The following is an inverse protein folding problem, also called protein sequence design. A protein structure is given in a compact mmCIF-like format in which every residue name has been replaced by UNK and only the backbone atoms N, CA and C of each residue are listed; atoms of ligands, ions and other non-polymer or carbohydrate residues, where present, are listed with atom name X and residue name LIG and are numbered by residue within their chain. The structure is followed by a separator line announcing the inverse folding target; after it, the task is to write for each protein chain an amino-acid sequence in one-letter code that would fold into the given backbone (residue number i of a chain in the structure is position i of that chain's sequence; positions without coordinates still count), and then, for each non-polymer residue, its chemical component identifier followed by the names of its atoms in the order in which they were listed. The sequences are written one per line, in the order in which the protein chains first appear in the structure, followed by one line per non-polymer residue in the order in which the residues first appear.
data_IF_505359130238
#
_entry.id   IF_505359130238
#
_cell.length_a   1.000
_cell.length_b   1.000
_cell.length_c   1.000
_cell.angle_alpha   90.00
_cell.angle_beta   90.00
_cell.angle_gamma   90.00
#
_symmetry.space_group_name_H-M   'P 1'
#
loop_
_entity.id
_entity.type
_entity.pdbx_description
1 polymer ?
#
# COMPACT_ATOMS: atom_id res chain seq x y z
N UNK A 1 22.57 6.54 -0.45
CA UNK A 1 23.38 5.91 -1.18
C UNK A 1 23.01 4.45 -0.59
N UNK A 2 21.96 4.10 -1.14
CA UNK A 2 21.56 2.73 -1.63
C UNK A 2 22.45 2.08 -2.90
N UNK A 3 23.39 1.67 -2.57
CA UNK A 3 24.34 1.00 -3.58
C UNK A 3 24.08 -0.01 -4.43
N UNK A 4 23.70 -0.39 -5.83
CA UNK A 4 23.81 -0.27 -7.03
C UNK A 4 24.09 -2.08 -7.17
N UNK A 5 24.15 -2.78 -6.11
CA UNK A 5 24.50 -4.00 -6.44
C UNK A 5 23.02 -4.81 -6.15
N UNK A 6 22.31 -4.60 -5.20
CA UNK A 6 21.38 -5.45 -5.42
C UNK A 6 19.77 -4.93 -6.32
N UNK A 7 20.05 -4.04 -7.27
CA UNK A 7 19.32 -3.82 -8.02
C UNK A 7 18.60 -4.97 -8.91
N UNK A 8 18.75 -5.71 -8.86
CA UNK A 8 18.33 -6.69 -9.48
C UNK A 8 17.60 -7.93 -9.35
N UNK A 9 17.86 -8.30 -7.96
CA UNK A 9 17.25 -9.38 -7.16
C UNK A 9 15.82 -9.20 -6.97
N UNK A 10 14.98 -9.93 -6.55
CA UNK A 10 13.46 -9.99 -6.00
C UNK A 10 13.36 -9.46 -4.81
N UNK A 11 12.18 -8.66 -4.73
CA UNK A 11 11.84 -7.91 -3.31
C UNK A 11 10.69 -8.52 -2.96
N UNK A 12 10.93 -9.96 -2.29
CA UNK A 12 9.96 -10.75 -1.93
C UNK A 12 8.92 -10.09 -0.25
N UNK A 13 9.05 -9.44 0.61
CA UNK A 13 8.85 -8.99 1.35
C UNK A 13 9.39 -7.24 1.67
N UNK A 14 8.44 -5.84 1.91
CA UNK A 14 8.62 -4.98 1.87
C UNK A 14 7.70 -4.18 3.05
N UNK A 15 8.44 -4.15 4.41
CA UNK A 15 7.59 -3.80 5.72
C UNK A 15 8.12 -2.38 5.92
N UNK A 16 7.14 -1.28 6.13
CA UNK A 16 7.22 -0.12 6.16
C UNK A 16 6.53 0.42 6.99
N UNK A 17 6.63 0.66 8.46
CA UNK A 17 5.73 1.10 9.16
C UNK A 17 6.50 2.52 10.27
N UNK A 18 5.64 3.46 10.13
CA UNK A 18 6.26 4.81 10.18
C UNK A 18 4.99 5.94 11.32
N UNK A 19 5.55 6.33 11.87
CA UNK A 19 4.35 7.59 12.95
C UNK A 19 5.60 9.00 12.62
N UNK A 20 4.54 10.25 12.49
CA UNK A 20 5.79 11.15 12.19
C UNK A 20 4.66 12.96 11.99
N UNK A 21 5.60 13.43 13.40
CA UNK A 21 4.36 14.74 13.09
C UNK A 21 4.68 15.57 11.64
N UNK A 22 3.55 16.28 11.26
CA UNK A 22 2.91 16.76 9.83
C UNK A 22 3.77 18.23 9.93
N UNK A 23 4.12 18.46 10.62
CA UNK A 23 5.29 19.73 10.82
C UNK A 23 6.60 19.46 9.77
N UNK A 24 6.64 18.21 9.58
CA UNK A 24 7.92 18.02 8.38
C UNK A 24 7.09 17.81 7.66
N UNK A 25 7.55 18.47 6.21
CA UNK A 25 7.12 18.15 4.95
C UNK A 25 7.09 16.78 5.13
N UNK A 26 5.90 15.98 4.66
CA UNK A 26 5.64 14.56 4.30
C UNK A 26 6.73 13.93 3.83
N UNK A 27 6.94 12.74 4.16
CA UNK A 27 7.79 11.71 2.87
C UNK A 27 6.70 10.91 1.63
N UNK A 28 5.77 11.54 1.88
CA UNK A 28 4.48 10.50 1.48
C UNK A 28 4.99 10.26 -0.16
N UNK A 29 5.68 11.99 -0.82
CA UNK A 29 6.34 11.82 -2.07
C UNK A 29 7.73 10.07 -2.35
N UNK A 30 8.30 10.35 -1.69
CA UNK A 30 9.37 9.26 -1.20
C UNK A 30 8.75 7.95 -0.79
N UNK A 31 8.12 7.75 0.13
CA UNK A 31 7.42 6.54 0.24
C UNK A 31 6.34 6.13 -0.67
N UNK A 32 5.36 6.75 -1.69
CA UNK A 32 5.22 6.60 -2.76
C UNK A 32 6.48 5.66 -3.46
N UNK A 33 7.18 7.04 -3.79
CA UNK A 33 8.41 6.11 -4.72
C UNK A 33 9.52 5.07 -4.63
N UNK A 34 8.70 4.52 -2.97
CA UNK A 34 9.80 3.19 -2.40
C UNK A 34 8.70 2.06 -2.59
N UNK A 35 7.65 2.56 -2.39
CA UNK A 35 6.38 1.47 -2.89
C UNK A 35 6.00 1.40 -4.05
N UNK A 36 6.05 2.61 -5.05
CA UNK A 36 5.83 1.55 -6.53
C UNK A 36 7.60 0.99 -6.83
N UNK A 37 8.55 1.11 -6.74
CA UNK A 37 9.62 0.63 -7.09
C UNK A 37 9.88 -0.82 -6.24
N UNK A 38 9.30 -1.37 -4.75
CA UNK A 38 9.38 -2.30 -4.63
C UNK A 38 7.94 -3.22 -5.29
N UNK A 39 6.57 -2.87 -5.43
CA UNK A 39 5.70 -3.57 -6.60
C UNK A 39 6.39 -3.80 -7.89
N UNK A 40 7.43 -3.15 -8.43
CA UNK A 40 8.02 -3.22 -10.05
C UNK A 40 8.94 -4.68 -9.47
N UNK A 41 9.09 -4.59 -8.40
CA UNK A 41 10.07 -5.94 -8.00
C UNK A 41 9.31 -7.43 -7.33
N UNK A 42 8.21 -7.41 -7.88
CA UNK A 42 7.12 -8.43 -7.63
C UNK A 42 7.18 -8.78 -6.10
N UNK A 43 7.13 -7.89 -5.15
CA UNK A 43 6.74 -8.15 -3.97
C UNK A 43 5.32 -8.86 -3.58
N UNK A 44 5.86 -9.71 -2.84
CA UNK A 44 4.84 -10.66 -1.88
C UNK A 44 3.82 -10.15 -0.91
N UNK A 45 4.85 -9.88 -0.09
CA UNK A 45 4.30 -9.18 1.06
C UNK A 45 4.64 -7.79 1.04
N UNK A 46 3.17 -6.88 1.41
CA UNK A 46 3.49 -5.68 1.58
C UNK A 46 2.75 -5.73 3.07
N UNK A 47 3.67 -4.66 3.87
CA UNK A 47 2.98 -4.18 5.13
C UNK A 47 3.65 -2.61 5.05
N UNK A 48 2.43 -1.81 5.27
CA UNK A 48 2.35 -0.02 4.93
C UNK A 48 1.65 0.37 6.01
N UNK A 49 2.09 0.66 7.35
CA UNK A 49 1.66 1.45 8.13
C UNK A 49 2.35 2.98 8.20
N UNK A 50 1.25 3.71 8.30
CA UNK A 50 1.76 5.53 7.81
C UNK A 50 0.69 6.21 8.52
N UNK A 51 1.24 6.57 9.73
CA UNK A 51 0.90 7.33 11.08
C UNK A 51 0.77 8.80 11.09
N UNK A 52 0.09 9.68 10.91
CA UNK A 52 0.31 11.83 11.12
C UNK A 52 -0.37 12.08 12.35
N UNK A 53 1.10 13.01 13.35
CA UNK A 53 -0.02 13.44 13.51
C UNK A 53 -0.62 14.64 13.86
N UNK A 54 -1.86 14.47 12.29
CA UNK A 54 -3.08 15.31 12.14
C UNK A 54 -4.22 14.42 11.83
N UNK A 55 -5.54 15.66 11.74
CA UNK A 55 -6.60 15.04 11.20
C UNK A 55 -6.86 14.76 9.96
N UNK A 56 -5.58 14.46 9.18
CA UNK A 56 -5.85 13.94 7.65
C UNK A 56 -4.50 12.64 7.86
N UNK A 57 -5.56 11.80 6.91
CA UNK A 57 -4.78 10.12 6.81
C UNK A 57 -4.26 10.43 5.36
N UNK A 58 -2.87 10.09 4.99
CA UNK A 58 -2.33 9.86 3.58
C UNK A 58 -3.21 8.99 2.90
N UNK A 59 -3.14 9.64 1.51
CA UNK A 59 -3.55 8.81 0.57
C UNK A 59 -2.68 7.38 0.55
N UNK A 60 -3.48 6.18 0.21
CA UNK A 60 -3.39 4.69 -0.39
C UNK A 60 -2.32 5.74 -1.71
N UNK A 61 -1.10 4.76 -1.78
CA UNK A 61 -0.18 4.54 -3.04
C UNK A 61 -1.74 3.93 -4.08
N UNK A 62 -2.22 4.30 -5.24
CA UNK A 62 -3.24 3.70 -6.20
C UNK A 62 -2.75 1.72 -7.08
N UNK A 63 -1.30 2.25 -7.15
CA UNK A 63 -0.72 1.16 -7.72
C UNK A 63 -0.46 0.09 -6.79
N UNK A 64 -0.70 -0.05 -5.60
CA UNK A 64 -0.79 -1.14 -5.01
C UNK A 64 -1.89 -1.80 -5.16
N UNK A 65 -3.36 -1.52 -6.01
CA UNK A 65 -4.38 -2.01 -6.05
C UNK A 65 -4.21 -2.85 -7.29
N UNK A 66 -3.10 -2.94 -7.97
CA UNK A 66 -3.17 -3.13 -9.18
C UNK A 66 -1.85 -4.09 -9.44
N UNK A 67 -1.49 -4.28 -8.18
CA UNK A 67 -0.28 -5.30 -8.16
C UNK A 67 -0.26 -6.95 -7.81
N UNK A 68 -0.05 -7.90 -9.20
CA UNK A 68 -0.47 -8.97 -8.96
C UNK A 68 0.15 -10.09 -8.50
N UNK A 69 1.28 -9.75 -8.06
CA UNK A 69 2.31 -10.34 -6.89
C UNK A 69 1.84 -10.84 -5.81
N UNK A 70 1.11 -9.60 -5.45
CA UNK A 70 0.85 -9.30 -3.51
C UNK A 70 0.29 -10.68 -3.16
N UNK A 71 0.48 -11.26 -2.30
CA UNK A 71 0.36 -12.56 -1.71
C UNK A 71 -0.52 -11.88 -0.39
N UNK A 72 0.53 -11.28 0.74
CA UNK A 72 0.06 -10.65 1.61
C UNK A 72 -0.13 -9.04 1.74
N UNK A 73 -1.18 -8.52 2.00
CA UNK A 73 -0.95 -6.80 2.22
C UNK A 73 -1.92 -6.58 3.71
N UNK A 74 -0.78 -5.89 4.01
CA UNK A 74 -1.46 -5.07 5.41
C UNK A 74 -0.74 -3.62 5.45
N UNK A 75 -2.21 -2.91 5.57
CA UNK A 75 -2.00 -1.37 5.66
C UNK A 75 -2.68 -0.84 6.82
N UNK A 76 -1.96 0.03 7.51
CA UNK A 76 -2.70 0.92 8.48
C UNK A 76 -2.39 2.42 8.34
N UNK A 77 -3.19 3.36 8.78
CA UNK A 77 -3.13 4.75 9.11
C UNK A 77 -3.03 5.35 7.44
N UNK A 78 -4.03 4.68 6.55
CA UNK A 78 -4.33 5.22 5.17
C UNK A 78 -5.47 5.50 4.88
N UNK A 79 -5.59 6.70 4.15
CA UNK A 79 -7.01 6.98 3.36
C UNK A 79 -6.85 6.05 2.25
N UNK A 80 -8.02 5.77 1.51
CA UNK A 80 -8.22 5.18 0.06
C UNK A 80 -8.65 6.69 -0.64
N UNK A 81 -8.06 6.71 -1.91
CA UNK A 81 -8.63 8.31 -2.83
C UNK A 81 -9.56 8.17 -3.26
N UNK A 82 -10.57 9.60 -3.46
CA UNK A 82 -11.51 9.20 -4.29
C UNK A 82 -11.91 8.77 -5.57
N UNK A 83 -12.76 8.12 -5.99
CA UNK A 83 -12.30 7.50 -7.78
C UNK A 83 -11.89 6.62 -8.17
N UNK A 84 -11.24 5.46 -7.11
CA UNK A 84 -10.33 4.53 -8.14
C UNK A 84 -11.70 3.51 -8.98
N UNK A 85 -11.46 2.85 -10.27
CA UNK A 85 -12.23 2.70 -11.03
C UNK A 85 -12.38 1.39 -10.92
N UNK A 86 -11.23 0.53 -10.65
CA UNK A 86 -10.41 -0.93 -10.48
C UNK A 86 -9.85 -1.42 -9.54
N UNK A 87 -9.95 -2.62 -8.97
CA UNK A 87 -8.76 -3.20 -7.61
C UNK A 87 -8.53 -4.63 -8.65
N UNK A 88 -7.22 -4.94 -8.99
CA UNK A 88 -6.75 -6.11 -9.35
C UNK A 88 -6.02 -6.90 -8.88
N UNK A 89 -5.85 -7.71 -7.36
CA UNK A 89 -5.40 -8.28 -6.79
C UNK A 89 -5.46 -9.79 -6.82
N UNK A 90 -5.22 -10.59 -7.57
CA UNK A 90 -5.56 -12.17 -8.10
C UNK A 90 -4.65 -12.60 -7.50
N UNK A 91 -3.24 -12.73 -6.45
CA UNK A 91 -2.57 -13.19 -6.17
C UNK A 91 -3.08 -13.32 -4.15
N UNK A 92 -3.77 -12.21 -4.04
CA UNK A 92 -3.96 -12.02 -2.54
C UNK A 92 -4.52 -12.87 -1.94
N UNK A 93 -4.13 -13.50 -0.92
CA UNK A 93 -4.39 -14.24 0.07
C UNK A 93 -4.43 -13.96 0.98
N UNK A 94 -3.97 -13.00 1.69
CA UNK A 94 -4.02 -12.24 3.30
C UNK A 94 -4.37 -10.87 3.30
N UNK A 95 -5.52 -10.24 3.62
CA UNK A 95 -5.56 -8.96 3.87
C UNK A 95 -5.65 -8.41 5.33
N UNK A 96 -5.28 -7.84 5.79
CA UNK A 96 -5.22 -6.84 7.03
C UNK A 96 -5.47 -5.38 6.77
N UNK A 97 -6.60 -5.01 7.34
CA UNK A 97 -6.92 -3.41 7.64
C UNK A 97 -6.66 -2.90 8.62
N UNK A 98 -6.05 -1.94 8.83
CA UNK A 98 -5.79 -0.81 10.40
C UNK A 98 -5.64 0.48 9.77
N UNK A 99 -7.16 0.90 10.87
CA UNK A 99 -7.22 2.60 10.96
C UNK A 99 -7.26 2.73 9.48
N UNK A 100 -7.89 2.20 8.32
CA UNK A 100 -8.10 2.62 6.55
C UNK A 100 -9.62 3.52 6.93
N UNK A 101 -9.98 4.61 6.01
CA UNK A 101 -10.66 5.42 5.51
C UNK A 101 -11.15 4.68 3.97
N UNK A 102 -12.52 4.35 3.90
CA UNK A 102 -13.13 4.51 2.67
C UNK A 102 -13.87 5.56 2.72
N UNK A 103 -13.76 6.38 1.47
CA UNK A 103 -14.90 7.73 1.46
C UNK A 103 -16.40 7.06 1.34
N UNK A 104 -16.62 5.68 1.00
CA UNK A 104 -18.06 5.34 1.29
C UNK A 104 -17.92 3.68 1.14
N UNK A 105 -18.93 2.91 1.62
CA UNK A 105 -19.01 1.83 1.82
C UNK A 105 -18.72 0.42 0.45
N UNK A 106 -19.29 1.65 -0.64
CA UNK A 106 -19.34 0.56 -2.26
C UNK A 106 -17.69 0.78 -2.10
N UNK A 107 -16.81 1.57 -2.01
CA UNK A 107 -15.43 1.75 -2.43
C UNK A 107 -14.68 0.79 -1.96
N UNK A 108 -15.17 0.67 -0.68
CA UNK A 108 -14.61 -0.99 0.05
C UNK A 108 -14.92 -2.11 -0.68
N UNK A 109 -16.30 -2.33 -0.94
CA UNK A 109 -16.31 -3.33 -1.62
C UNK A 109 -15.99 -3.89 -2.96
N UNK A 110 -15.89 -2.92 -3.57
CA UNK A 110 -15.18 -2.22 -4.50
C UNK A 110 -13.73 -3.07 -4.80
N UNK A 111 -12.88 -2.41 -3.64
CA UNK A 111 -11.82 -3.19 -2.97
C UNK A 111 -11.54 -4.75 -2.76
N UNK A 112 -12.57 -4.90 -2.14
CA UNK A 112 -12.56 -6.49 -2.20
C UNK A 112 -12.83 -7.24 -3.12
N UNK A 113 -13.57 -7.05 -4.11
CA UNK A 113 -13.90 -7.48 -5.16
C UNK A 113 -13.12 -7.63 -6.10
N UNK A 114 -11.90 -6.94 -6.18
CA UNK A 114 -10.78 -7.34 -6.35
C UNK A 114 -9.91 -8.55 -6.48
N UNK A 115 -10.24 -8.73 -5.18
CA UNK A 115 -9.58 -9.91 -4.80
C UNK A 115 -9.96 -11.45 -4.62
N UNK A 116 -9.69 -12.24 -5.81
CA UNK A 116 -10.55 -13.23 -6.30
C UNK A 116 -10.51 -14.36 -4.97
N UNK A 117 -8.88 -14.79 -4.79
CA UNK A 117 -8.88 -15.62 -3.86
C UNK A 117 -8.47 -15.32 -2.65
N UNK A 118 -8.76 -14.23 -1.59
CA UNK A 118 -8.62 -13.68 -0.26
C UNK A 118 -9.58 -15.30 0.37
N UNK A 119 -8.56 -15.16 1.44
CA UNK A 119 -9.16 -16.28 2.37
C UNK A 119 -9.82 -15.58 3.91
#
# INVERSE_FOLDING_TARGET
VLLSRDAELPIHTFHFDVEYDSTLQCPIKSITKWVNFVLQRGVENLHLGLFVGTNSLPKLPVRILACTTLVNLQLSGLTMDKGYSSVLLPSLKTLQLGFICFPKLRDLMLFLSGCPILQ
#
